data_IF_024050877182
#
_entry.id   IF_024050877182
#
_cell.length_a   1.000
_cell.length_b   1.000
_cell.length_c   1.000
_cell.angle_alpha   90.00
_cell.angle_beta   90.00
_cell.angle_gamma   90.00
#
_symmetry.space_group_name_H-M   'P 1'
#
loop_
_entity.id
_entity.type
_entity.pdbx_description
1 polymer ?
#
# COMPACT_ATOMS: atom_id res chain seq x y z
N UNK A 1 9.02 -13.56 -9.54
CA UNK A 1 9.00 -11.70 -8.91
C UNK A 1 7.81 -11.32 -8.59
N UNK A 2 6.50 -11.59 -9.82
CA UNK A 2 5.65 -11.05 -9.18
C UNK A 2 4.59 -10.53 -8.21
N UNK A 3 4.67 -12.11 -7.04
CA UNK A 3 4.86 -11.90 -5.54
C UNK A 3 4.88 -10.83 -4.89
N UNK A 4 5.94 -10.20 -4.90
CA UNK A 4 6.23 -8.56 -4.69
C UNK A 4 5.78 -7.18 -5.22
N UNK A 5 4.60 -7.02 -6.11
CA UNK A 5 4.57 -5.95 -6.73
C UNK A 5 2.76 -5.92 -6.37
N UNK A 6 2.35 -4.85 -6.46
CA UNK A 6 0.90 -4.67 -5.82
C UNK A 6 0.37 -5.04 -7.56
N UNK A 7 -1.05 -5.72 -7.47
CA UNK A 7 -1.52 -5.77 -8.80
C UNK A 7 -1.98 -4.54 -9.61
N UNK A 8 -2.31 -4.76 -11.41
CA UNK A 8 -2.27 -3.63 -12.14
C UNK A 8 -3.41 -2.56 -11.91
N UNK A 9 -4.40 -3.12 -11.85
CA UNK A 9 -5.92 -2.87 -11.00
C UNK A 9 -5.58 -2.10 -9.62
N UNK A 10 -5.07 -2.50 -9.25
CA UNK A 10 -4.58 -1.58 -7.76
C UNK A 10 -3.19 -0.09 -7.84
N UNK A 11 -2.89 -0.07 -8.69
CA UNK A 11 -1.74 0.34 -9.26
C UNK A 11 -2.41 1.32 -9.96
N UNK A 12 -3.14 1.25 -10.53
CA UNK A 12 -4.16 2.07 -11.11
C UNK A 12 -4.57 2.94 -10.33
N UNK A 13 -5.45 2.42 -9.58
CA UNK A 13 -6.29 3.20 -8.30
C UNK A 13 -5.53 4.08 -7.89
N UNK A 14 -4.05 3.24 -7.32
CA UNK A 14 -3.51 4.21 -6.61
C UNK A 14 -2.47 5.44 -7.21
N UNK A 15 -2.59 5.36 -8.40
CA UNK A 15 -2.03 6.56 -9.46
C UNK A 15 -2.98 7.33 -9.61
N UNK A 16 -4.35 6.82 -9.45
CA UNK A 16 -5.30 8.24 -9.40
C UNK A 16 -5.54 8.95 -7.93
N UNK A 17 -5.04 7.97 -7.05
CA UNK A 17 -4.95 8.72 -5.54
C UNK A 17 -3.76 9.36 -5.39
N UNK A 18 -2.96 9.81 -6.49
CA UNK A 18 -1.64 10.53 -6.42
C UNK A 18 -0.26 9.75 -5.96
N UNK A 19 -0.47 8.34 -5.91
CA UNK A 19 0.93 7.41 -5.49
C UNK A 19 1.80 8.38 -6.79
N UNK A 20 3.37 8.81 -5.97
CA UNK A 20 3.96 9.41 -6.56
C UNK A 20 5.21 8.80 -5.46
N UNK A 21 6.17 7.82 -6.21
CA UNK A 21 6.95 7.23 -5.67
C UNK A 21 8.35 6.89 -6.62
N UNK A 22 9.47 6.93 -6.49
CA UNK A 22 10.72 6.14 -7.60
C UNK A 22 10.29 5.06 -7.33
N UNK A 23 10.48 4.39 -9.20
CA UNK A 23 10.13 3.60 -9.50
C UNK A 23 11.38 3.13 -10.37
N UNK A 24 11.40 1.39 -10.57
CA UNK A 24 12.34 0.99 -11.43
C UNK A 24 11.45 -0.03 -12.41
N UNK A 25 10.29 -0.34 -11.90
CA UNK A 25 9.25 -1.08 -12.12
C UNK A 25 7.97 -0.32 -12.78
N UNK A 26 7.00 -1.01 -13.99
CA UNK A 26 6.04 -0.37 -14.32
C UNK A 26 5.03 -1.52 -14.92
N UNK A 27 3.99 -1.50 -14.95
CA UNK A 27 3.07 -1.86 -16.29
C UNK A 27 2.74 -0.87 -17.47
N UNK A 28 2.44 -1.59 -18.58
CA UNK A 28 2.22 -0.61 -20.08
C UNK A 28 0.58 -0.67 -20.07
N UNK A 29 -0.20 0.09 -20.67
CA UNK A 29 -1.22 0.34 -20.49
C UNK A 29 -1.72 -0.03 -22.09
N UNK A 30 -0.81 -0.28 -22.68
CA UNK A 30 -0.86 -1.03 -24.12
C UNK A 30 -0.80 -2.68 -24.09
N UNK A 31 -0.17 -2.74 -22.82
CA UNK A 31 0.00 -4.48 -22.47
C UNK A 31 -1.29 -5.32 -22.47
N UNK A 32 -1.66 -6.44 -22.77
CA UNK A 32 -2.14 -7.30 -22.84
C UNK A 32 -2.33 -8.00 -21.89
N UNK A 33 -1.13 -8.48 -21.35
CA UNK A 33 -0.80 -9.39 -20.19
C UNK A 33 -0.74 -8.53 -19.03
N UNK A 34 -0.65 -7.24 -19.17
CA UNK A 34 -0.28 -6.57 -17.85
C UNK A 34 1.55 -6.89 -17.61
N UNK A 35 2.51 -7.44 -18.00
CA UNK A 35 3.48 -7.38 -17.81
C UNK A 35 4.47 -6.62 -16.77
N UNK A 36 5.20 -6.93 -16.08
CA UNK A 36 5.72 -5.95 -15.39
C UNK A 36 7.21 -5.64 -16.02
N UNK A 37 7.13 -4.82 -16.72
CA UNK A 37 8.57 -4.37 -17.18
C UNK A 37 9.40 -3.33 -16.32
N UNK A 38 10.62 -3.10 -16.50
CA UNK A 38 11.79 -2.51 -15.36
C UNK A 38 12.65 -1.26 -16.58
N UNK A 39 12.98 -0.53 -16.31
CA UNK A 39 13.97 0.43 -16.82
C UNK A 39 15.01 0.29 -16.17
N UNK A 40 16.07 0.23 -17.13
CA UNK A 40 17.42 0.22 -16.89
C UNK A 40 18.36 1.57 -16.70
N UNK A 41 17.44 2.72 -17.23
CA UNK A 41 17.69 4.01 -17.09
C UNK A 41 17.92 4.79 -15.83
N UNK A 42 19.27 5.27 -15.14
CA UNK A 42 19.52 6.15 -14.14
C UNK A 42 18.12 7.34 -14.08
N UNK A 43 17.54 7.71 -15.19
CA UNK A 43 17.29 8.59 -15.80
C UNK A 43 15.77 8.44 -15.34
N UNK A 44 15.10 7.17 -15.17
CA UNK A 44 13.53 6.80 -14.70
C UNK A 44 13.95 7.28 -12.86
N UNK A 45 14.48 7.42 -12.36
CA UNK A 45 14.26 8.07 -10.90
C UNK A 45 13.92 9.23 -11.22
N UNK A 46 14.76 10.00 -11.95
CA UNK A 46 14.54 12.19 -12.60
C UNK A 46 13.00 11.91 -12.73
N UNK A 47 12.45 10.64 -13.86
CA UNK A 47 11.01 11.03 -14.51
C UNK A 47 10.11 10.57 -13.21
N UNK A 48 9.97 9.98 -12.27
CA UNK A 48 9.89 9.82 -11.16
C UNK A 48 8.15 10.88 -11.19
N UNK A 49 8.65 12.04 -11.03
CA UNK A 49 7.79 13.00 -11.06
C UNK A 49 7.21 14.08 -12.08
N UNK A 50 7.61 13.48 -13.55
CA UNK A 50 7.24 14.22 -14.22
C UNK A 50 6.73 13.36 -15.70
N UNK A 51 6.56 12.34 -15.78
CA UNK A 51 6.44 11.49 -17.13
C UNK A 51 5.17 10.45 -16.30
N UNK A 52 4.12 10.74 -15.59
CA UNK A 52 2.96 9.57 -15.71
C UNK A 52 2.07 10.13 -17.10
N UNK A 53 2.93 9.54 -17.83
CA UNK A 53 2.12 9.23 -19.16
C UNK A 53 1.30 8.54 -19.08
N UNK A 54 -0.11 8.59 -19.91
CA UNK A 54 -1.21 7.64 -19.93
C UNK A 54 -1.09 6.21 -20.19
N UNK A 55 0.15 6.02 -20.52
CA UNK A 55 1.15 4.55 -21.59
C UNK A 55 1.70 3.72 -20.21
N UNK A 56 2.32 4.84 -19.25
CA UNK A 56 2.52 4.18 -18.20
C UNK A 56 1.89 4.28 -16.70
N UNK A 57 1.87 2.89 -16.39
CA UNK A 57 1.00 2.68 -14.51
C UNK A 57 2.38 2.40 -13.84
N UNK A 58 2.88 2.78 -12.94
CA UNK A 58 4.16 2.46 -11.94
C UNK A 58 3.23 0.93 -11.43
N UNK A 59 4.63 0.15 -11.31
CA UNK A 59 4.33 -1.30 -10.50
C UNK A 59 4.95 -1.30 -8.90
N UNK A 60 4.16 -0.89 -8.10
CA UNK A 60 5.03 -0.61 -6.80
C UNK A 60 4.83 -2.07 -6.08
N UNK A 61 6.50 -1.93 -5.23
CA UNK A 61 6.44 -2.85 -4.08
C UNK A 61 5.33 -2.24 -3.28
N UNK A 62 4.79 -3.98 -2.89
CA UNK A 62 3.96 -3.35 -1.52
C UNK A 62 4.67 -2.94 0.15
N UNK A 63 6.07 -3.13 0.03
CA UNK A 63 6.28 -2.38 1.15
C UNK A 63 6.92 -0.13 0.70
N UNK A 64 6.88 -0.42 -0.91
CA UNK A 64 6.25 0.89 -0.91
C UNK A 64 5.35 1.55 -0.49
N UNK A 65 4.13 1.40 -1.53
CA UNK A 65 2.92 1.91 -0.95
C UNK A 65 2.80 1.71 0.35
N UNK A 66 2.76 0.91 1.25
CA UNK A 66 2.95 0.71 2.90
C UNK A 66 3.48 2.27 3.30
N UNK A 67 4.68 2.16 3.00
CA UNK A 67 5.48 3.61 3.12
C UNK A 67 5.11 4.71 2.81
N UNK A 68 4.30 4.68 1.35
CA UNK A 68 3.66 5.96 1.12
C UNK A 68 2.72 6.43 1.96
N UNK A 69 1.70 5.19 2.41
CA UNK A 69 0.65 5.53 2.85
C UNK A 69 0.67 5.79 4.47
N UNK A 70 1.51 5.65 5.38
CA UNK A 70 2.27 5.99 6.35
C UNK A 70 3.12 7.60 6.05
N UNK A 71 3.82 7.56 5.12
CA UNK A 71 4.28 9.09 4.74
C UNK A 71 3.21 10.25 4.61
N UNK A 72 2.87 9.89 3.40
CA UNK A 72 1.31 10.99 2.70
C UNK A 72 0.18 11.06 3.22
N UNK A 73 -0.20 9.69 3.96
CA UNK A 73 -1.23 9.62 4.43
C UNK A 73 -1.92 9.36 5.83
N UNK A 74 -0.92 9.68 6.73
CA UNK A 74 -0.95 9.07 8.01
C UNK A 74 -1.61 7.81 8.36
N UNK A 75 -1.22 6.69 7.48
CA UNK A 75 -1.90 5.23 7.55
C UNK A 75 -1.29 4.34 7.50
N UNK A 76 -0.98 3.70 8.20
CA UNK A 76 -0.28 2.51 8.76
C UNK A 76 -0.70 1.01 8.52
N UNK A 77 -0.03 0.23 7.80
CA UNK A 77 -0.39 -1.18 7.40
C UNK A 77 0.50 -1.88 7.96
N UNK A 78 0.13 -2.58 9.14
CA UNK A 78 0.47 -4.15 9.58
C UNK A 78 0.21 -5.38 8.95
N UNK A 79 1.30 -6.39 8.97
CA UNK A 79 0.26 -7.88 8.72
C UNK A 79 1.07 -8.37 9.55
N UNK A 80 -0.01 -9.16 10.55
CA UNK A 80 0.80 -10.24 11.68
C UNK A 80 0.22 -11.47 10.74
N UNK A 81 1.25 -12.18 11.51
CA UNK A 81 1.36 -13.28 11.19
C UNK A 81 1.24 -14.30 12.26
N UNK A 82 0.51 -15.35 12.53
CA UNK A 82 -0.28 -16.20 13.41
C UNK A 82 -0.72 -17.26 13.18
N UNK A 83 -0.56 -18.10 13.79
CA UNK A 83 -0.93 -20.08 14.24
C UNK A 83 -2.21 -19.50 14.29
N UNK A 84 -3.41 -20.13 13.62
CA UNK A 84 -4.55 -20.09 14.47
C UNK A 84 -4.97 -21.44 14.68
N UNK A 85 -5.07 -22.09 16.01
CA UNK A 85 -5.40 -23.25 16.62
C UNK A 85 -6.36 -23.44 16.00
N UNK A 86 -7.64 -23.04 15.94
CA UNK A 86 -8.73 -23.04 15.12
C UNK A 86 -9.02 -23.12 13.71
N UNK A 87 -8.08 -23.17 12.96
CA UNK A 87 -7.75 -23.16 11.52
C UNK A 87 -6.60 -24.41 11.39
N UNK A 88 -6.92 -25.73 12.34
CA UNK A 88 -6.22 -27.01 11.57
C UNK A 88 -4.14 -26.43 11.87
N UNK A 89 -4.11 -25.74 13.17
CA UNK A 89 -2.77 -24.66 12.80
C UNK A 89 -2.45 -24.31 12.14
N UNK A 90 -2.48 -23.95 10.87
CA UNK A 90 -2.20 -22.66 9.99
C UNK A 90 -1.69 -21.87 10.32
N UNK A 91 -0.65 -21.59 9.65
CA UNK A 91 -0.41 -19.74 9.43
C UNK A 91 -1.52 -19.45 8.90
N UNK A 92 -1.65 -17.74 9.67
CA UNK A 92 -2.85 -17.21 9.36
C UNK A 92 -2.42 -15.80 9.15
N UNK A 93 -2.49 -14.98 8.16
CA UNK A 93 -2.20 -13.63 7.99
C UNK A 93 -3.23 -12.44 8.51
N UNK A 94 -2.91 -11.52 9.15
CA UNK A 94 -4.00 -10.43 9.75
C UNK A 94 -3.78 -9.03 9.73
N UNK A 95 -4.50 -8.16 8.56
CA UNK A 95 -4.07 -6.86 8.23
C UNK A 95 -4.42 -6.18 9.45
N UNK A 96 -3.44 -5.35 10.18
CA UNK A 96 -4.13 -3.80 10.88
C UNK A 96 -3.66 -2.93 9.92
N UNK A 97 -4.60 -1.83 10.30
CA UNK A 97 -4.86 -0.93 9.93
C UNK A 97 -5.06 0.34 10.98
N UNK A 98 -4.20 1.46 10.68
CA UNK A 98 -3.97 2.49 11.57
C UNK A 98 -3.53 3.69 11.15
N UNK A 99 -4.61 4.70 11.48
CA UNK A 99 -4.66 5.90 10.94
C UNK A 99 -3.96 7.02 12.33
N UNK A 100 -3.36 7.74 11.88
CA UNK A 100 -2.69 9.03 12.62
C UNK A 100 -3.44 10.53 12.73
N UNK A 101 -3.58 10.86 13.52
CA UNK A 101 -4.15 12.29 13.59
C UNK A 101 -3.10 13.34 14.57
N UNK A 102 -2.54 13.85 13.70
CA UNK A 102 -1.21 15.13 14.65
C UNK A 102 -2.80 16.22 15.54
N UNK A 103 -2.40 16.15 16.93
CA UNK A 103 -2.83 17.40 17.56
C UNK A 103 -1.82 18.00 18.44
N UNK A 104 -2.15 18.91 18.77
CA UNK A 104 -1.36 19.96 20.04
C UNK A 104 -2.03 20.17 20.98
N UNK A 105 -1.35 20.43 22.33
CA UNK A 105 -2.71 20.54 23.48
C UNK A 105 -1.94 22.24 23.80
N UNK A 106 -3.18 22.84 24.91
CA UNK A 106 -3.51 24.20 24.88
C UNK A 106 -2.31 24.85 25.46
N UNK A 107 -1.84 24.27 26.41
CA UNK A 107 -0.77 24.56 27.22
C UNK A 107 0.87 23.95 26.67
N UNK A 108 0.54 23.02 25.85
CA UNK A 108 1.71 22.89 25.17
C UNK A 108 2.23 23.20 23.32
N UNK A 109 1.70 24.14 22.82
CA UNK A 109 1.16 24.04 21.57
C UNK A 109 2.51 24.15 20.48
N UNK A 110 3.83 24.28 20.75
CA UNK A 110 4.69 23.76 20.00
C UNK A 110 5.16 22.06 20.50
N UNK A 111 4.53 21.20 21.12
CA UNK A 111 5.28 19.84 20.47
C UNK A 111 3.69 18.90 20.10
N UNK A 112 4.04 18.91 18.40
CA UNK A 112 3.07 17.90 18.25
C UNK A 112 3.01 16.83 18.78
N UNK A 113 1.91 16.50 18.85
CA UNK A 113 1.39 14.84 18.99
C UNK A 113 0.46 13.69 18.43
N UNK A 114 0.55 12.85 18.05
CA UNK A 114 -0.45 11.81 17.28
C UNK A 114 -1.34 11.01 17.95
N UNK A 115 -2.11 10.57 17.63
CA UNK A 115 -3.21 10.14 18.31
C UNK A 115 -3.70 8.75 17.19
N UNK A 116 -3.25 7.50 17.53
CA UNK A 116 -3.41 6.57 16.82
C UNK A 116 -4.83 5.75 17.01
N UNK A 117 -5.54 6.13 16.05
CA UNK A 117 -7.11 5.25 15.63
C UNK A 117 -6.48 3.86 15.28
N UNK A 118 -6.85 2.75 15.44
CA UNK A 118 -6.88 1.31 14.56
C UNK A 118 -8.19 1.36 14.34
N UNK A 119 -8.16 1.38 12.86
CA UNK A 119 -9.85 0.57 12.21
C UNK A 119 -9.71 -0.79 12.61
N UNK A 120 -10.47 -1.08 12.25
CA UNK A 120 -11.33 -2.44 12.39
C UNK A 120 -11.85 -3.02 11.35
N UNK A 121 -11.22 -3.65 10.44
CA UNK A 121 -11.50 -4.18 8.97
C UNK A 121 -12.47 -5.00 8.96
N UNK A 122 -13.99 -5.18 8.19
CA UNK A 122 -14.60 -5.83 8.10
C UNK A 122 -14.26 -6.95 8.32
N UNK A 123 -15.06 -8.06 8.98
CA UNK A 123 -14.52 -9.56 9.34
C UNK A 123 -14.12 -10.85 8.16
N UNK A 124 -14.49 -10.15 6.97
CA UNK A 124 -13.36 -10.94 5.61
C UNK A 124 -12.05 -10.34 5.87
N UNK A 125 -11.25 -9.85 6.63
CA UNK A 125 -9.99 -9.47 6.45
C UNK A 125 -9.56 -10.20 7.36
N UNK A 126 -10.11 -10.96 8.39
CA UNK A 126 -9.45 -11.57 9.72
C UNK A 126 -8.40 -12.51 9.40
N UNK A 127 -8.38 -13.21 8.18
CA UNK A 127 -7.75 -14.78 8.06
C UNK A 127 -7.55 -14.40 6.41
N UNK A 128 -6.55 -14.36 5.66
CA UNK A 128 -5.90 -14.67 4.94
C UNK A 128 -4.78 -16.14 4.95
N UNK A 129 -5.05 -16.71 4.16
CA UNK A 129 -3.34 -17.91 4.40
C UNK A 129 -2.11 -17.58 3.53
N UNK A 130 -2.52 -16.30 2.48
CA UNK A 130 -1.29 -15.71 1.99
C UNK A 130 -0.90 -14.54 2.44
N UNK A 131 -0.14 -13.51 2.83
CA UNK A 131 0.02 -12.81 2.96
C UNK A 131 -0.12 -11.52 2.17
N UNK A 132 0.05 -12.02 0.91
CA UNK A 132 -0.13 -10.80 -0.30
C UNK A 132 -1.41 -10.64 -0.40
N UNK A 133 -2.11 -11.72 -0.32
CA UNK A 133 -3.78 -11.66 0.02
C UNK A 133 -4.31 -10.40 0.90
N UNK A 134 -3.62 -11.21 2.59
CA UNK A 134 -3.75 -9.94 3.23
C UNK A 134 -3.32 -8.52 3.45
N UNK A 135 -2.32 -8.28 2.18
CA UNK A 135 -1.61 -7.07 1.90
C UNK A 135 -2.53 -6.17 0.90
N UNK A 136 -3.08 -7.08 -0.42
CA UNK A 136 -3.85 -6.63 -1.22
C UNK A 136 -5.25 -5.84 -0.78
N UNK A 137 -5.90 -6.99 0.39
CA UNK A 137 -7.44 -6.81 0.81
C UNK A 137 -7.30 -5.48 2.06
N UNK A 138 -5.71 -5.33 2.26
CA UNK A 138 -5.72 -4.35 3.39
C UNK A 138 -5.75 -3.01 2.62
N UNK A 139 -5.12 -2.38 1.47
CA UNK A 139 -4.94 -1.51 0.62
C UNK A 139 -6.05 -1.10 -0.35
N UNK A 140 -6.62 -2.23 -0.48
CA UNK A 140 -7.69 -2.67 -1.39
C UNK A 140 -8.81 -1.29 -0.63
N UNK A 141 -8.82 -1.91 1.04
CA UNK A 141 -9.32 -0.77 1.75
C UNK A 141 -9.25 -0.01 2.23
N UNK A 142 -8.32 0.44 2.27
CA UNK A 142 -7.82 1.50 2.23
C UNK A 142 -7.59 2.96 1.20
N UNK A 143 -7.80 2.14 -0.26
CA UNK A 143 -7.80 2.55 -1.57
C UNK A 143 -9.79 3.45 -1.35
N UNK A 144 -10.48 2.25 -0.57
CA UNK A 144 -11.80 2.44 -1.28
C UNK A 144 -12.25 3.33 0.03
N UNK A 145 -12.13 3.25 1.15
CA UNK A 145 -12.65 3.71 2.16
C UNK A 145 -12.17 4.56 3.14
N UNK A 146 -10.47 4.95 2.61
CA UNK A 146 -9.96 6.18 3.36
C UNK A 146 -9.28 7.21 2.62
N UNK A 147 -8.94 6.75 1.17
CA UNK A 147 -8.28 7.94 0.71
C UNK A 147 -9.45 8.28 -0.68
#
# INVERSE_FOLDING_TARGET
>A
MERYFLPYDMSVKLKEKGLNIPFYFFYRTDDVDKQIHHSTSIKALEYSNKIIDDEVVIAPMYQQVFDWLRNEKNIDIEIDASVNRYIFGNKVYIPYISTYEEFTLDDSPETIRYRQTKINPPLEFVHFFKWEEAADEAIKYVIDELI
#
